data_IF_954619899515
#
_entry.id   IF_954619899515
#
_cell.length_a   1.000
_cell.length_b   1.000
_cell.length_c   1.000
_cell.angle_alpha   90.00
_cell.angle_beta   90.00
_cell.angle_gamma   90.00
#
_symmetry.space_group_name_H-M   'P 1'
#
loop_
_entity.id
_entity.type
_entity.pdbx_description
1 polymer ?
#
# COMPACT_ATOMS: atom_id res chain seq x y z
N UNK A 1 -69.71 -59.97 -27.02
CA UNK A 1 -68.08 -59.58 -25.67
C UNK A 1 -67.99 -58.70 -26.09
N UNK A 2 -68.23 -57.47 -25.43
CA UNK A 2 -67.34 -56.47 -25.72
C UNK A 2 -66.15 -55.94 -25.11
N UNK A 3 -65.06 -55.91 -25.56
CA UNK A 3 -63.60 -55.71 -25.66
C UNK A 3 -63.95 -54.05 -24.68
N UNK A 4 -63.53 -53.59 -23.35
CA UNK A 4 -63.46 -52.43 -23.30
C UNK A 4 -61.98 -52.20 -22.93
N UNK A 5 -61.67 -51.32 -24.07
CA UNK A 5 -60.06 -50.98 -24.62
C UNK A 5 -59.85 -49.90 -23.35
N UNK A 6 -59.16 -49.90 -22.41
CA UNK A 6 -59.25 -48.54 -21.16
C UNK A 6 -57.87 -48.10 -22.63
N UNK A 7 -58.26 -46.53 -22.37
CA UNK A 7 -56.87 -45.82 -22.61
C UNK A 7 -57.10 -44.89 -21.60
N UNK A 8 -55.08 -45.64 -21.67
CA UNK A 8 -54.09 -45.04 -20.93
C UNK A 8 -54.12 -43.68 -21.70
N UNK A 9 -54.03 -42.75 -20.31
CA UNK A 9 -54.00 -41.22 -20.49
C UNK A 9 -52.38 -41.15 -19.65
N UNK A 10 -51.58 -40.95 -20.74
CA UNK A 10 -50.29 -40.11 -20.58
C UNK A 10 -50.66 -38.76 -20.38
N UNK A 11 -49.84 -39.05 -18.92
CA UNK A 11 -49.84 -37.60 -18.05
C UNK A 11 -48.49 -37.25 -18.58
N UNK A 12 -48.37 -36.38 -19.60
CA UNK A 12 -47.12 -35.41 -19.97
C UNK A 12 -46.94 -34.18 -19.40
N UNK A 13 -46.25 -34.05 -18.17
CA UNK A 13 -46.47 -32.55 -18.16
C UNK A 13 -45.16 -32.56 -16.93
N UNK A 14 -43.43 -32.63 -17.27
CA UNK A 14 -42.09 -32.39 -16.63
C UNK A 14 -41.58 -31.21 -17.13
N UNK A 15 -41.97 -30.80 -18.21
CA UNK A 15 -40.88 -29.93 -18.73
C UNK A 15 -41.15 -28.53 -18.55
N UNK A 16 -42.41 -28.02 -18.29
CA UNK A 16 -42.72 -26.95 -17.82
C UNK A 16 -42.39 -26.78 -16.58
N UNK A 17 -41.79 -27.51 -15.44
CA UNK A 17 -41.57 -27.31 -14.16
C UNK A 17 -39.92 -26.78 -13.97
N UNK A 18 -39.64 -27.62 -14.57
CA UNK A 18 -38.50 -28.12 -14.87
C UNK A 18 -37.50 -26.69 -15.41
N UNK A 19 -37.65 -26.23 -16.58
CA UNK A 19 -37.56 -24.61 -16.93
C UNK A 19 -38.16 -23.23 -16.31
N UNK A 20 -39.01 -23.20 -15.60
CA UNK A 20 -39.49 -22.53 -14.48
C UNK A 20 -38.10 -22.73 -13.30
N UNK A 21 -38.28 -24.11 -12.44
CA UNK A 21 -37.04 -23.98 -11.77
C UNK A 21 -35.72 -23.59 -12.39
N UNK A 22 -35.32 -24.01 -13.75
CA UNK A 22 -34.36 -23.38 -14.08
C UNK A 22 -34.09 -21.47 -13.88
N UNK A 23 -35.19 -21.30 -14.58
CA UNK A 23 -35.29 -19.70 -14.34
C UNK A 23 -34.98 -19.11 -12.97
N UNK A 24 -35.79 -19.86 -12.45
CA UNK A 24 -35.92 -19.33 -10.80
C UNK A 24 -33.89 -19.33 -10.37
N UNK A 25 -33.34 -20.28 -10.55
CA UNK A 25 -32.16 -20.99 -9.98
C UNK A 25 -31.04 -19.62 -11.11
N UNK A 26 -31.11 -19.72 -11.74
CA UNK A 26 -30.79 -18.50 -12.57
C UNK A 26 -31.04 -17.06 -12.36
N UNK A 27 -32.30 -16.86 -11.85
CA UNK A 27 -32.47 -15.28 -11.49
C UNK A 27 -31.93 -15.56 -9.91
N UNK A 28 -31.79 -15.91 -8.92
CA UNK A 28 -31.00 -16.03 -7.58
C UNK A 28 -29.42 -15.94 -7.81
N UNK A 29 -28.85 -17.18 -8.61
CA UNK A 29 -27.76 -16.62 -8.84
C UNK A 29 -27.19 -15.71 -9.52
N UNK A 30 -28.08 -14.23 -10.68
CA UNK A 30 -27.90 -13.39 -11.21
C UNK A 30 -27.64 -12.81 -9.88
N UNK A 31 -28.83 -12.73 -9.12
CA UNK A 31 -29.00 -11.54 -7.98
C UNK A 31 -28.00 -11.65 -7.01
N UNK A 32 -27.56 -12.97 -6.77
CA UNK A 32 -26.14 -13.45 -5.88
C UNK A 32 -24.94 -12.58 -6.11
N UNK A 33 -24.65 -12.72 -7.78
CA UNK A 33 -23.29 -12.64 -8.49
C UNK A 33 -23.79 -10.51 -8.78
N UNK A 34 -24.64 -10.10 -8.39
CA UNK A 34 -24.87 -8.80 -8.42
C UNK A 34 -24.31 -8.01 -7.04
N UNK A 35 -25.09 -8.75 -5.89
CA UNK A 35 -24.64 -9.09 -4.73
C UNK A 35 -23.27 -8.22 -4.19
N UNK A 36 -22.66 -10.06 -4.34
CA UNK A 36 -21.28 -10.23 -4.56
C UNK A 36 -20.68 -9.25 -5.55
N UNK A 37 -20.61 -8.66 -6.41
CA UNK A 37 -20.15 -7.30 -7.07
C UNK A 37 -20.42 -5.99 -5.97
N UNK A 38 -21.70 -5.95 -5.77
CA UNK A 38 -21.86 -4.45 -4.77
C UNK A 38 -20.83 -4.43 -3.70
N UNK A 39 -21.16 -5.83 -3.09
CA UNK A 39 -20.08 -5.97 -1.84
C UNK A 39 -18.65 -5.68 -2.15
N UNK A 40 -18.50 -6.33 -2.73
CA UNK A 40 -16.75 -6.36 -3.40
C UNK A 40 -16.29 -4.42 -3.39
N UNK A 41 -16.81 -3.86 -4.44
CA UNK A 41 -16.59 -3.31 -5.35
C UNK A 41 -17.28 -1.70 -5.16
N UNK A 42 -18.04 -1.38 -3.82
CA UNK A 42 -18.94 -0.74 -3.59
C UNK A 42 -17.91 -0.22 -2.51
N UNK A 43 -18.38 1.66 -2.23
CA UNK A 43 -17.24 2.12 -1.29
C UNK A 43 -16.85 2.50 -0.18
N UNK A 44 -17.46 1.32 0.58
CA UNK A 44 -17.31 -0.04 1.51
C UNK A 44 -16.64 -1.57 1.30
N UNK A 45 -16.55 -1.58 0.50
CA UNK A 45 -15.95 -3.33 0.22
C UNK A 45 -14.58 -3.33 0.42
N UNK A 46 -14.58 -4.72 0.62
CA UNK A 46 -13.22 -5.59 1.15
C UNK A 46 -11.32 -4.46 0.15
N UNK A 47 -11.79 -4.54 -1.19
CA UNK A 47 -10.76 -3.92 -1.69
C UNK A 47 -10.08 -2.47 -0.54
N UNK A 48 -11.13 -1.37 -0.07
CA UNK A 48 -10.92 -0.21 -0.18
C UNK A 48 -10.41 -0.25 1.43
N UNK A 49 -10.41 -1.58 2.53
CA UNK A 49 -9.84 -1.46 3.53
C UNK A 49 -8.46 -2.08 3.17
N UNK A 50 -8.51 -2.82 1.92
CA UNK A 50 -7.16 -3.43 1.85
C UNK A 50 -6.09 -2.29 2.05
N UNK A 51 -6.44 -1.17 0.97
CA UNK A 51 -5.90 -0.33 0.62
C UNK A 51 -5.72 0.58 1.40
N UNK A 52 -6.46 0.97 2.47
CA UNK A 52 -6.63 1.74 3.60
C UNK A 52 -5.40 1.30 4.46
N UNK A 53 -5.86 -0.12 4.56
CA UNK A 53 -4.43 -0.32 5.55
C UNK A 53 -3.11 -0.04 4.83
N UNK A 54 -2.68 -0.29 3.76
CA UNK A 54 -1.78 -0.26 2.87
C UNK A 54 -1.62 1.12 2.87
N UNK A 55 -2.12 2.18 2.94
CA UNK A 55 -1.69 3.50 2.82
C UNK A 55 -1.53 3.66 4.29
N UNK A 56 -2.28 3.33 5.51
CA UNK A 56 -1.70 4.15 6.79
C UNK A 56 -0.43 3.13 7.11
N UNK A 57 0.10 1.95 6.67
CA UNK A 57 1.11 1.21 6.85
C UNK A 57 2.53 2.38 6.42
N UNK A 58 2.21 2.74 5.10
CA UNK A 58 2.91 3.17 4.37
C UNK A 58 3.32 4.82 5.07
N UNK A 59 2.02 5.31 5.81
CA UNK A 59 2.53 6.44 6.59
C UNK A 59 2.59 6.81 7.83
N UNK A 60 2.55 5.04 8.32
CA UNK A 60 3.30 5.31 9.22
C UNK A 60 4.77 4.87 9.55
N UNK A 61 5.20 4.10 8.55
CA UNK A 61 6.80 4.08 8.22
C UNK A 61 7.49 5.02 7.79
N UNK A 62 6.82 6.15 7.00
CA UNK A 62 7.35 7.45 6.93
C UNK A 62 7.13 8.33 8.19
N UNK A 63 6.24 8.50 8.95
CA UNK A 63 6.13 8.68 10.15
C UNK A 63 7.43 8.28 11.08
N UNK A 64 7.93 7.05 11.11
CA UNK A 64 9.13 6.43 12.20
C UNK A 64 9.99 6.95 11.35
N UNK A 65 10.69 6.98 10.10
CA UNK A 65 11.46 7.45 9.13
C UNK A 65 12.04 9.13 9.57
N UNK A 66 10.89 9.68 9.23
CA UNK A 66 11.08 11.74 10.25
C UNK A 66 11.40 11.58 11.48
N UNK A 67 10.89 10.57 12.35
CA UNK A 67 11.28 11.01 13.20
C UNK A 67 12.70 10.12 13.81
N UNK A 68 13.12 9.60 13.16
CA UNK A 68 14.85 8.89 13.26
C UNK A 68 15.61 10.31 12.58
N UNK A 69 14.91 10.47 11.84
CA UNK A 69 15.78 11.77 11.15
C UNK A 69 15.89 13.25 11.99
N UNK A 70 14.58 13.42 12.61
CA UNK A 70 14.42 14.42 13.63
C UNK A 70 15.36 13.81 14.79
N UNK A 71 15.63 13.14 15.01
CA UNK A 71 16.07 12.76 16.80
C UNK A 71 17.59 12.77 16.20
N UNK A 72 17.77 12.27 15.04
CA UNK A 72 19.24 12.17 14.28
C UNK A 72 20.03 13.84 13.93
N UNK A 73 18.95 14.86 14.16
CA UNK A 73 18.91 16.46 13.70
C UNK A 73 19.29 16.99 14.95
N UNK A 74 18.49 16.45 16.08
CA UNK A 74 18.58 16.87 17.33
C UNK A 74 19.33 16.54 18.02
N UNK A 75 19.86 15.69 17.68
CA UNK A 75 21.26 14.83 18.64
C UNK A 75 22.43 16.03 17.80
N UNK A 76 22.37 16.05 16.59
CA UNK A 76 23.86 16.90 16.10
C UNK A 76 23.55 18.31 16.58
N UNK A 77 22.65 19.55 16.76
CA UNK A 77 21.69 20.40 17.02
C UNK A 77 22.84 20.53 18.45
N UNK A 78 22.23 19.50 19.26
CA UNK A 78 22.81 19.38 20.67
C UNK A 78 24.28 19.23 20.71
N UNK A 79 24.74 18.52 19.69
CA UNK A 79 26.15 18.31 19.78
C UNK A 79 27.17 19.68 19.41
N UNK A 80 26.89 20.47 18.65
CA UNK A 80 27.29 21.94 17.89
C UNK A 80 26.15 22.88 18.85
N UNK A 81 25.62 23.04 20.12
CA UNK A 81 25.48 24.01 20.93
C UNK A 81 26.03 23.54 21.88
N UNK A 82 26.78 22.32 22.93
CA UNK A 82 27.27 21.99 24.07
C UNK A 82 28.80 21.54 23.85
N UNK A 83 29.20 21.57 22.68
CA UNK A 83 30.61 20.83 22.88
C UNK A 83 31.58 21.30 21.68
N UNK A 84 32.65 22.57 22.42
CA UNK A 84 33.30 23.28 21.91
C UNK A 84 34.25 22.51 21.04
N UNK A 85 34.49 21.36 21.17
CA UNK A 85 35.69 20.70 20.81
C UNK A 85 35.28 20.40 19.54
N UNK A 86 34.09 19.40 19.68
CA UNK A 86 33.36 19.34 18.34
C UNK A 86 33.11 20.10 17.33
N UNK A 87 32.82 21.41 17.60
CA UNK A 87 32.91 22.63 16.63
C UNK A 87 34.04 22.96 16.41
N UNK A 88 34.87 22.96 17.07
CA UNK A 88 36.42 23.64 16.49
C UNK A 88 36.83 22.55 15.65
N UNK A 89 36.96 21.05 15.87
CA UNK A 89 37.46 20.39 14.68
C UNK A 89 36.35 20.51 13.77
N UNK A 90 35.40 20.28 14.05
CA UNK A 90 33.97 20.99 12.39
C UNK A 90 34.50 22.42 11.75
N UNK A 91 34.87 23.18 12.38
CA UNK A 91 35.79 24.59 11.82
C UNK A 91 36.70 24.40 10.97
N UNK A 92 37.60 23.90 11.24
CA UNK A 92 38.75 23.27 10.96
C UNK A 92 38.71 22.10 9.53
N UNK A 93 38.03 21.24 9.32
CA UNK A 93 38.13 20.19 8.67
C UNK A 93 37.38 20.66 7.52
N UNK A 94 36.34 20.94 7.42
CA UNK A 94 34.66 21.21 6.99
C UNK A 94 35.15 22.63 5.85
N UNK A 95 35.48 23.30 7.27
CA UNK A 95 35.37 24.99 6.30
C UNK A 95 36.82 25.68 6.67
N UNK A 96 37.97 24.99 7.06
CA UNK A 96 39.15 25.58 7.12
C UNK A 96 39.39 26.68 7.44
N UNK A 97 38.71 27.05 8.43
CA UNK A 97 38.90 27.61 9.86
C UNK A 97 40.17 27.68 10.77
N UNK A 98 40.28 28.62 10.75
CA UNK A 98 41.57 28.64 11.88
C UNK A 98 42.15 29.80 12.76
N UNK A 99 42.78 29.58 13.70
CA UNK A 99 42.47 30.58 14.87
C UNK A 99 43.36 31.86 14.43
N UNK A 100 43.47 33.00 14.89
CA UNK A 100 44.34 34.28 14.46
C UNK A 100 46.23 33.98 14.88
N UNK A 101 46.67 33.93 13.72
CA UNK A 101 48.09 33.05 13.31
C UNK A 101 48.15 31.88 12.69
N UNK A 102 47.26 30.76 12.50
CA UNK A 102 47.54 29.73 11.57
C UNK A 102 47.31 29.59 10.48
N UNK A 103 48.14 29.08 9.95
CA UNK A 103 48.00 29.33 8.28
C UNK A 103 47.76 27.92 7.62
N UNK A 104 47.07 27.94 6.73
CA UNK A 104 45.97 27.08 6.02
C UNK A 104 46.58 26.54 4.57
N UNK A 105 47.09 25.06 4.68
CA UNK A 105 47.50 24.85 3.67
C UNK A 105 46.48 24.12 2.93
N UNK A 106 46.54 24.72 1.41
CA UNK A 106 45.39 23.62 0.19
C UNK A 106 46.89 22.79 -0.27
N UNK A 107 46.69 21.59 -0.52
CA UNK A 107 47.51 20.49 -1.34
C UNK A 107 47.09 20.83 -2.57
N UNK A 108 47.71 21.23 -3.39
CA UNK A 108 47.29 21.39 -5.26
C UNK A 108 48.09 20.61 -6.01
N UNK A 109 47.58 19.39 -7.03
CA UNK A 109 48.56 18.74 -7.62
C UNK A 109 49.04 19.60 -8.75
N UNK A 110 50.18 19.33 -8.99
CA UNK A 110 50.79 20.23 -10.06
C UNK A 110 50.47 19.20 -11.47
N UNK A 111 50.15 20.58 -12.26
CA UNK A 111 49.50 20.38 -13.41
C UNK A 111 50.77 19.44 -14.17
N UNK A 112 50.71 18.53 -14.73
CA UNK A 112 51.48 17.64 -15.50
C UNK A 112 51.71 18.50 -16.55
N UNK A 113 52.87 19.67 -16.81
CA UNK A 113 53.14 19.90 -18.13
C UNK A 113 53.76 19.10 -18.84
N UNK A 114 52.45 19.38 -19.81
CA UNK A 114 52.72 18.81 -21.45
C UNK A 114 53.26 20.05 -22.49
#
# INVERSE_FOLDING_TARGET
MAKKTARVRYKHKPEAENIRRLYWILGVLSFVTLFIIFFVIGDYGLYQIYVLNKQKNRITDHIAELKLEQDSMQAERNRLETDMEYIERLARERYRMAKKGEKVFRVIERPAQK
#
